data_IF_221493039461
#
_entry.id   IF_221493039461
#
_cell.length_a   1.000
_cell.length_b   1.000
_cell.length_c   1.000
_cell.angle_alpha   90.00
_cell.angle_beta   90.00
_cell.angle_gamma   90.00
#
_symmetry.space_group_name_H-M   'P 1'
#
loop_
_entity.id
_entity.type
_entity.pdbx_description
1 polymer ?
#
# COMPACT_ATOMS: atom_id res chain seq x y z
N UNK A 1 -0.04 -6.14 15.62
CA UNK A 1 -0.81 -6.91 14.20
C UNK A 1 -2.00 -6.22 14.08
N UNK A 2 -1.73 -5.35 12.95
CA UNK A 2 -2.94 -4.32 12.80
C UNK A 2 -3.89 -5.33 11.87
N UNK A 3 -5.02 -6.12 12.20
CA UNK A 3 -5.93 -6.72 10.91
C UNK A 3 -6.29 -5.46 10.75
N UNK A 4 -6.26 -5.06 9.27
CA UNK A 4 -6.93 -4.86 8.21
C UNK A 4 -8.20 -5.35 7.66
N UNK A 5 -8.98 -4.92 8.58
CA UNK A 5 -10.51 -5.15 8.62
C UNK A 5 -10.82 -4.90 7.00
N UNK A 6 -10.86 -5.51 6.00
CA UNK A 6 -11.61 -5.39 4.61
C UNK A 6 -12.86 -5.06 4.53
N UNK A 7 -13.85 -4.18 5.03
CA UNK A 7 -15.22 -3.72 5.23
C UNK A 7 -15.81 -4.19 3.88
N UNK A 8 -16.34 -5.36 3.59
CA UNK A 8 -17.41 -5.94 2.48
C UNK A 8 -17.45 -5.03 1.73
N UNK A 9 -17.84 -5.30 0.89
CA UNK A 9 -17.97 -4.21 -0.36
C UNK A 9 -19.81 -3.89 -0.15
N UNK A 10 -20.32 -2.53 0.03
CA UNK A 10 -21.88 -1.86 0.18
C UNK A 10 -22.87 -3.13 -0.71
N UNK A 11 -22.05 -3.68 -2.05
CA UNK A 11 -23.01 -4.79 -2.82
C UNK A 11 -23.40 -5.74 -2.02
N UNK A 12 -22.66 -6.85 -1.06
CA UNK A 12 -22.93 -8.20 -0.53
C UNK A 12 -23.62 -7.46 0.53
N UNK A 13 -23.78 -5.98 1.46
CA UNK A 13 -24.86 -5.99 2.51
C UNK A 13 -26.17 -5.20 1.91
N UNK A 14 -26.18 -5.08 0.98
CA UNK A 14 -27.67 -4.69 0.46
C UNK A 14 -27.66 -5.05 -0.98
N UNK A 15 -28.05 -6.48 -1.26
CA UNK A 15 -28.41 -6.78 -2.15
C UNK A 15 -30.02 -6.42 -3.11
N UNK A 16 -31.01 -5.95 -2.42
CA UNK A 16 -32.28 -5.72 -2.54
C UNK A 16 -32.25 -3.86 -3.15
N UNK A 17 -31.06 -3.48 -2.80
CA UNK A 17 -30.81 -2.11 -3.05
C UNK A 17 -30.20 -2.41 -4.56
N UNK A 18 -29.30 -2.50 -4.88
CA UNK A 18 -28.48 -3.22 -5.88
C UNK A 18 -29.56 -3.44 -7.10
N UNK A 19 -30.21 -4.45 -6.76
CA UNK A 19 -31.81 -5.33 -7.45
C UNK A 19 -32.48 -4.11 -7.53
N UNK A 20 -33.05 -3.19 -7.03
CA UNK A 20 -33.82 -2.00 -7.55
C UNK A 20 -33.19 -0.94 -8.46
N UNK A 21 -32.15 -0.57 -7.96
CA UNK A 21 -30.91 0.32 -8.94
C UNK A 21 -30.88 -0.20 -10.41
N UNK A 22 -30.74 -1.43 -10.74
CA UNK A 22 -30.76 -2.14 -11.62
C UNK A 22 -31.57 -2.32 -12.33
N UNK A 23 -33.30 -2.53 -11.65
CA UNK A 23 -34.81 -2.74 -12.04
C UNK A 23 -34.66 -1.60 -12.64
N UNK A 24 -34.81 -0.47 -11.84
CA UNK A 24 -35.02 1.01 -12.82
C UNK A 24 -34.32 1.68 -14.05
N UNK A 25 -32.82 1.22 -14.13
CA UNK A 25 -32.09 1.73 -14.77
C UNK A 25 -32.62 0.83 -16.16
N UNK A 26 -33.18 -1.24 -16.12
CA UNK A 26 -33.35 -1.08 -16.72
C UNK A 26 -35.14 -0.63 -17.53
N UNK A 27 -35.96 -0.71 -16.82
CA UNK A 27 -37.47 0.16 -17.20
C UNK A 27 -36.84 1.63 -17.91
N UNK A 28 -35.85 2.31 -17.57
CA UNK A 28 -36.02 3.67 -18.32
C UNK A 28 -35.08 3.50 -19.26
N UNK A 29 -34.34 2.60 -19.58
CA UNK A 29 -33.67 2.13 -21.31
C UNK A 29 -34.83 1.60 -21.94
N UNK A 30 -35.68 1.04 -21.33
CA UNK A 30 -37.02 0.78 -22.18
C UNK A 30 -37.78 1.62 -22.82
N UNK A 31 -37.99 2.56 -21.96
CA UNK A 31 -38.67 4.13 -21.93
C UNK A 31 -38.01 4.50 -23.32
N UNK A 32 -36.88 4.33 -23.36
CA UNK A 32 -36.48 5.05 -24.35
C UNK A 32 -35.33 6.33 -24.02
N UNK A 33 -35.24 6.54 -22.19
CA UNK A 33 -34.22 7.51 -21.85
C UNK A 33 -33.05 7.34 -21.62
N UNK A 34 -32.00 6.91 -22.65
CA UNK A 34 -30.67 6.85 -22.75
C UNK A 34 -29.71 7.59 -22.38
N UNK A 35 -30.03 8.91 -22.43
CA UNK A 35 -29.31 10.35 -22.54
C UNK A 35 -29.17 10.48 -20.74
N UNK A 36 -30.45 10.08 -19.80
CA UNK A 36 -30.87 10.39 -18.66
C UNK A 36 -29.89 8.93 -18.16
N UNK A 37 -29.70 7.56 -17.83
CA UNK A 37 -29.20 6.79 -17.93
C UNK A 37 -27.27 7.02 -18.21
N UNK A 38 -26.90 7.33 -19.56
CA UNK A 38 -25.75 7.29 -19.53
C UNK A 38 -24.99 8.63 -18.80
N UNK A 39 -25.49 9.77 -18.78
CA UNK A 39 -25.35 11.47 -18.05
C UNK A 39 -25.14 10.61 -16.59
N UNK A 40 -26.42 9.83 -15.83
CA UNK A 40 -25.67 9.50 -14.49
C UNK A 40 -24.54 8.25 -14.73
N UNK A 41 -24.82 7.83 -15.53
CA UNK A 41 -23.62 6.45 -15.33
C UNK A 41 -22.11 7.34 -15.69
N UNK A 42 -22.12 8.08 -16.51
CA UNK A 42 -21.18 9.17 -16.76
C UNK A 42 -20.55 10.07 -15.38
N UNK A 43 -21.59 10.22 -14.44
CA UNK A 43 -21.53 11.03 -13.23
C UNK A 43 -20.51 10.29 -12.34
N UNK A 44 -21.08 8.74 -12.03
CA UNK A 44 -20.66 7.95 -10.92
C UNK A 44 -19.44 7.36 -11.32
N UNK A 45 -19.23 7.08 -12.52
CA UNK A 45 -17.86 6.78 -13.16
C UNK A 45 -16.61 7.94 -13.09
N UNK A 46 -16.93 9.54 -13.04
CA UNK A 46 -16.41 10.26 -13.11
C UNK A 46 -15.94 10.81 -11.57
N UNK A 47 -16.89 10.50 -10.64
CA UNK A 47 -16.93 10.37 -9.04
C UNK A 47 -15.88 9.19 -8.79
N UNK A 48 -16.41 7.90 -9.00
CA UNK A 48 -15.49 6.63 -8.74
C UNK A 48 -13.77 7.09 -9.01
N UNK A 49 -13.61 7.49 -10.93
CA UNK A 49 -11.77 7.92 -10.63
C UNK A 49 -11.30 8.91 -9.82
N UNK A 50 -12.03 9.83 -9.60
CA UNK A 50 -11.97 10.81 -8.77
C UNK A 50 -11.40 10.67 -7.36
N UNK A 51 -12.62 10.22 -6.98
CA UNK A 51 -12.06 8.70 -5.73
C UNK A 51 -10.83 8.14 -5.77
N UNK A 52 -10.79 6.74 -6.51
CA UNK A 52 -9.54 6.12 -6.89
C UNK A 52 -7.93 7.08 -7.30
N UNK A 53 -8.30 7.92 -8.01
CA UNK A 53 -7.21 9.27 -8.22
C UNK A 53 -6.62 9.39 -7.00
N UNK A 54 -7.60 10.20 -5.74
CA UNK A 54 -7.24 10.69 -4.71
C UNK A 54 -6.89 9.86 -3.77
N UNK A 55 -7.51 8.83 -3.60
CA UNK A 55 -6.88 7.65 -2.84
C UNK A 55 -5.35 6.98 -3.02
N UNK A 56 -4.93 6.98 -4.01
CA UNK A 56 -3.58 6.97 -4.76
C UNK A 56 -2.44 8.24 -4.50
N UNK A 57 -3.19 9.28 -4.73
CA UNK A 57 -1.90 10.26 -4.37
C UNK A 57 -2.31 10.45 -2.53
N UNK A 58 -2.98 10.55 -1.87
CA UNK A 58 -2.91 10.04 -0.58
C UNK A 58 -1.81 9.52 0.00
N UNK A 59 -1.97 8.18 -0.67
CA UNK A 59 -1.08 6.97 -0.85
C UNK A 59 0.47 7.22 -0.47
N UNK A 60 0.65 7.86 -1.94
CA UNK A 60 2.37 8.42 -2.11
C UNK A 60 2.76 9.55 -1.70
N UNK A 61 2.12 10.41 -1.60
CA UNK A 61 2.03 11.44 -0.32
C UNK A 61 2.68 11.23 0.70
N UNK A 62 2.23 10.07 1.43
CA UNK A 62 2.59 9.24 2.33
C UNK A 62 3.80 8.70 2.90
N UNK A 63 4.12 7.90 1.74
CA UNK A 63 5.32 7.40 1.17
C UNK A 63 6.27 8.26 0.71
N UNK A 64 6.61 9.41 0.11
CA UNK A 64 7.78 10.42 -0.25
C UNK A 64 7.66 11.21 1.04
N UNK A 65 6.60 11.79 2.18
CA UNK A 65 6.77 12.00 3.78
C UNK A 65 7.92 11.56 4.18
N UNK A 66 7.75 10.19 4.25
CA UNK A 66 8.83 9.49 4.79
C UNK A 66 10.01 8.88 4.85
N UNK A 67 9.93 9.09 2.99
CA UNK A 67 11.31 9.09 2.51
C UNK A 67 12.26 10.20 3.17
N UNK A 68 11.53 11.51 2.88
CA UNK A 68 12.07 13.22 2.53
C UNK A 68 12.68 13.09 4.61
N UNK A 69 11.94 12.53 5.57
CA UNK A 69 11.86 12.22 7.24
C UNK A 69 13.41 11.60 7.01
N UNK A 70 13.47 10.05 6.80
CA UNK A 70 14.57 9.55 6.24
C UNK A 70 15.89 9.80 5.98
N UNK A 71 15.65 10.45 4.76
CA UNK A 71 16.65 11.15 4.28
C UNK A 71 17.14 12.41 5.28
N UNK A 72 16.54 13.00 5.34
CA UNK A 72 17.23 14.22 6.58
C UNK A 72 17.38 13.69 7.68
N UNK A 73 17.35 12.69 8.16
CA UNK A 73 17.92 11.95 9.45
C UNK A 73 18.77 11.43 9.19
N UNK A 74 19.05 11.06 7.68
CA UNK A 74 20.59 10.67 7.35
C UNK A 74 21.62 11.80 7.39
N UNK A 75 20.94 12.96 6.64
CA UNK A 75 22.08 13.96 6.35
C UNK A 75 21.77 14.80 7.85
N UNK A 76 21.75 14.66 9.01
CA UNK A 76 21.44 15.34 10.13
C UNK A 76 22.44 14.61 10.64
N UNK A 77 22.77 13.32 10.86
CA UNK A 77 23.77 12.64 11.68
C UNK A 77 23.87 12.56 13.33
N UNK A 78 23.55 11.69 13.35
CA UNK A 78 23.45 11.42 14.94
C UNK A 78 24.80 11.04 15.52
N UNK A 79 25.40 11.54 16.39
CA UNK A 79 26.87 11.04 16.87
C UNK A 79 26.91 9.56 17.12
N UNK A 80 25.48 9.16 17.83
CA UNK A 80 25.23 7.78 18.26
C UNK A 80 25.11 6.49 17.15
N UNK A 81 25.16 7.01 15.82
CA UNK A 81 25.09 6.27 14.51
C UNK A 81 24.02 5.32 14.29
N UNK A 82 22.70 6.40 14.67
CA UNK A 82 21.17 6.16 14.20
C UNK A 82 21.44 6.56 13.09
N UNK A 83 21.15 5.83 11.68
CA UNK A 83 20.59 6.69 10.53
C UNK A 83 18.90 6.33 10.63
N UNK A 84 18.04 7.21 11.42
CA UNK A 84 17.16 7.38 11.72
C UNK A 84 16.10 6.01 12.48
N UNK A 85 14.91 5.38 11.90
CA UNK A 85 14.39 4.68 12.69
C UNK A 85 14.89 3.08 12.89
N UNK A 86 15.73 2.74 11.84
CA UNK A 86 17.20 1.49 11.55
C UNK A 86 18.18 2.00 12.74
N UNK A 87 18.49 1.04 14.04
CA UNK A 87 19.52 1.02 14.33
C UNK A 87 20.70 0.25 13.28
N UNK A 88 22.11 0.28 13.57
CA UNK A 88 23.13 0.12 12.95
C UNK A 88 22.76 -1.58 12.98
N UNK A 89 22.62 -2.36 11.80
CA UNK A 89 22.85 -4.01 12.20
C UNK A 89 24.19 -4.45 13.02
N UNK A 90 23.67 -4.79 14.63
CA UNK A 90 24.53 -5.26 15.68
C UNK A 90 25.61 -6.06 14.75
N UNK A 91 26.62 -6.33 15.56
CA UNK A 91 27.64 -7.62 14.82
C UNK A 91 27.21 -8.60 15.15
N UNK A 92 26.99 -9.53 14.67
CA UNK A 92 26.49 -11.31 14.55
C UNK A 92 26.21 -12.23 13.44
N UNK A 93 25.67 -13.11 13.71
CA UNK A 93 25.85 -14.21 12.88
C UNK A 93 24.76 -14.08 11.97
N UNK A 94 24.45 -14.18 10.79
CA UNK A 94 23.32 -14.12 9.90
C UNK A 94 23.54 -14.57 8.38
N UNK A 95 21.94 -14.89 8.42
CA UNK A 95 21.87 -15.94 6.80
C UNK A 95 23.23 -15.49 5.52
N UNK A 96 23.41 -15.96 5.05
CA UNK A 96 24.53 -15.60 4.05
C UNK A 96 23.54 -15.23 2.49
N UNK A 97 23.80 -14.04 2.05
CA UNK A 97 22.65 -14.09 1.33
C UNK A 97 23.06 -14.81 -0.40
N UNK A 98 24.28 -14.99 -0.33
CA UNK A 98 24.78 -15.81 -1.08
C UNK A 98 24.59 -17.45 -0.70
N UNK A 99 24.11 -17.71 0.12
CA UNK A 99 23.90 -19.19 0.28
C UNK A 99 23.38 -19.43 1.79
N UNK A 100 22.15 -19.81 1.43
CA UNK A 100 21.18 -20.24 2.78
C UNK A 100 21.46 -21.03 3.81
N UNK A 101 22.57 -21.80 3.11
CA UNK A 101 23.23 -23.04 4.42
C UNK A 101 23.94 -22.66 5.14
N UNK A 102 24.28 -21.58 4.72
CA UNK A 102 25.49 -21.02 6.08
C UNK A 102 25.06 -19.69 6.45
N UNK A 103 25.91 -19.03 7.70
CA UNK A 103 25.94 -18.26 8.65
C UNK A 103 26.96 -17.13 8.36
N UNK A 104 27.00 -16.37 8.14
CA UNK A 104 28.22 -15.66 7.90
C UNK A 104 28.43 -14.45 8.86
N UNK A 105 29.07 -14.51 9.56
CA UNK A 105 29.35 -13.37 10.58
C UNK A 105 29.94 -11.81 9.88
N UNK A 106 29.07 -10.79 10.37
CA UNK A 106 29.22 -9.55 9.91
C UNK A 106 29.39 -8.71 11.28
N UNK A 107 29.65 -7.47 11.04
CA UNK A 107 30.78 -6.94 11.70
C UNK A 107 30.16 -5.93 12.32
N UNK A 108 29.04 -5.44 11.64
CA UNK A 108 28.55 -4.27 11.69
C UNK A 108 28.14 -3.00 10.72
N UNK A 109 29.45 -3.54 10.25
CA UNK A 109 29.84 -2.19 8.73
C UNK A 109 29.87 -2.99 7.67
N UNK A 110 30.55 -4.40 7.24
CA UNK A 110 31.10 -5.41 6.41
C UNK A 110 30.58 -6.93 7.05
N UNK A 111 30.18 -8.09 5.81
CA UNK A 111 30.35 -9.00 5.81
C UNK A 111 31.87 -9.36 5.67
N UNK A 112 32.16 -10.42 7.16
CA UNK A 112 33.56 -11.15 7.43
C UNK A 112 33.28 -12.02 6.30
N UNK A 113 34.37 -12.95 5.92
CA UNK A 113 35.01 -14.61 5.46
C UNK A 113 34.86 -15.14 6.18
N UNK A 114 34.63 -15.50 7.57
CA UNK A 114 33.69 -16.02 8.66
C UNK A 114 32.35 -16.59 7.94
N UNK A 115 32.40 -18.17 7.87
CA UNK A 115 30.94 -18.70 7.68
C UNK A 115 31.19 -19.68 8.54
N UNK A 116 29.61 -20.05 8.96
CA UNK A 116 29.42 -21.36 9.61
C UNK A 116 28.48 -22.17 9.01
N UNK A 117 28.08 -23.07 8.79
CA UNK A 117 26.66 -24.33 8.42
C UNK A 117 25.61 -23.89 9.58
N UNK A 118 24.24 -23.83 9.22
CA UNK A 118 23.48 -23.56 9.97
C UNK A 118 23.06 -24.96 10.55
#
# INVERSE_FOLDING_TARGET
MFDQQTRPPFWRRHPVVSGAVALLTCVMLFDGWYVTVGTAAAVVLAVALRRRIRAVTLRDAGLRARADYEYRLSLAGDPRGTFGRYPPVQAGWFPDPHNRLLMRYFDGTVWTRHAVYR
#
